data_IF_243261316180
#
_entry.id   IF_243261316180
#
_cell.length_a   1.000
_cell.length_b   1.000
_cell.length_c   1.000
_cell.angle_alpha   90.00
_cell.angle_beta   90.00
_cell.angle_gamma   90.00
#
_symmetry.space_group_name_H-M   'P 1'
#
loop_
_entity.id
_entity.type
_entity.pdbx_description
1 polymer ?
#
# COMPACT_ATOMS: atom_id res chain seq x y z
N UNK A 1 1.96 -2.40 -29.34
CA UNK A 1 2.67 -3.39 -28.72
C UNK A 1 2.67 -3.34 -27.32
N UNK A 2 2.57 -4.52 -27.08
CA UNK A 2 2.24 -5.50 -25.75
C UNK A 2 3.71 -5.04 -25.20
N UNK A 3 4.11 -4.74 -23.99
CA UNK A 3 5.20 -4.92 -23.34
C UNK A 3 4.99 -6.24 -22.11
N UNK A 4 6.18 -6.72 -22.71
CA UNK A 4 6.14 -7.79 -20.71
C UNK A 4 6.15 -7.33 -19.39
N UNK A 5 5.37 -8.23 -19.27
CA UNK A 5 5.63 -7.71 -17.77
C UNK A 5 6.74 -7.05 -16.72
N UNK A 6 7.63 -8.22 -17.38
CA UNK A 6 9.08 -7.82 -16.38
C UNK A 6 10.26 -6.42 -16.64
N UNK A 7 9.47 -5.77 -18.11
CA UNK A 7 10.16 -4.85 -19.00
C UNK A 7 9.15 -3.77 -18.30
N UNK A 8 8.03 -4.10 -17.67
CA UNK A 8 7.22 -2.99 -16.98
C UNK A 8 7.83 -2.08 -15.83
N UNK A 9 8.30 -0.65 -15.51
CA UNK A 9 7.95 -0.43 -14.34
C UNK A 9 6.99 -0.52 -13.14
N UNK A 10 7.39 0.31 -12.09
CA UNK A 10 6.42 -0.49 -10.93
C UNK A 10 5.01 0.23 -11.54
N UNK A 11 5.22 1.56 -11.70
CA UNK A 11 3.95 2.77 -12.36
C UNK A 11 3.49 2.22 -13.49
N UNK A 12 4.14 1.40 -14.11
CA UNK A 12 3.18 0.42 -15.32
C UNK A 12 2.65 -0.32 -15.01
N UNK A 13 3.34 -1.35 -14.03
CA UNK A 13 2.24 -2.46 -13.31
C UNK A 13 1.13 -2.12 -12.45
N UNK A 14 1.40 -1.30 -11.81
CA UNK A 14 0.56 -0.49 -10.92
C UNK A 14 -1.23 0.14 -11.96
N UNK A 15 -0.62 0.80 -13.20
CA UNK A 15 -2.00 1.11 -13.72
C UNK A 15 -2.47 0.26 -14.78
N UNK A 16 -1.45 -1.44 -15.00
CA UNK A 16 -2.14 -2.17 -15.99
C UNK A 16 -2.65 -3.13 -15.21
N UNK A 17 -2.53 -3.53 -13.93
CA UNK A 17 -2.46 -4.74 -13.45
C UNK A 17 -2.85 -4.60 -11.60
N UNK A 18 -2.25 -3.38 -11.09
CA UNK A 18 -2.83 -3.82 -9.41
C UNK A 18 -4.10 -2.59 -9.22
N UNK A 19 -4.01 -1.73 -10.23
CA UNK A 19 -5.03 -0.33 -9.80
C UNK A 19 -6.39 -1.14 -10.70
N UNK A 20 -6.37 -1.56 -11.57
CA UNK A 20 -7.52 -2.25 -11.98
C UNK A 20 -8.03 -3.77 -10.97
N UNK A 21 -6.91 -4.63 -10.65
CA UNK A 21 -7.56 -5.62 -9.83
C UNK A 21 -8.04 -5.15 -8.50
N UNK A 22 -7.35 -3.78 -7.64
CA UNK A 22 -7.88 -3.29 -6.54
C UNK A 22 -9.74 -2.31 -6.98
N UNK A 23 -9.72 -2.01 -8.08
CA UNK A 23 -10.89 -1.36 -8.14
C UNK A 23 -12.21 -2.12 -9.00
N UNK A 24 -11.63 -3.72 -9.03
CA UNK A 24 -12.57 -4.37 -9.55
C UNK A 24 -13.51 -4.90 -8.50
N UNK A 25 -13.07 -4.65 -6.91
CA UNK A 25 -13.35 -4.84 -5.80
C UNK A 25 -13.60 -3.94 -4.82
N UNK A 26 -12.92 -2.79 -5.44
CA UNK A 26 -13.17 -1.32 -4.02
C UNK A 26 -13.76 -0.45 -5.48
N UNK A 27 -14.82 0.18 -4.45
CA UNK A 27 -15.15 1.65 -5.27
C UNK A 27 -13.90 2.56 -5.38
N UNK A 28 -13.73 2.94 -6.20
CA UNK A 28 -12.70 3.86 -6.41
C UNK A 28 -12.67 5.38 -5.59
N UNK A 29 -14.08 5.65 -5.09
CA UNK A 29 -14.00 6.35 -3.98
C UNK A 29 -13.62 6.49 -2.68
N UNK A 30 -13.01 4.88 -2.19
CA UNK A 30 -12.84 4.65 -1.45
C UNK A 30 -11.19 4.20 -1.16
N UNK A 31 -10.57 4.42 -2.16
CA UNK A 31 -8.77 4.30 -2.60
C UNK A 31 -8.20 5.73 -2.57
N UNK A 32 -7.13 5.29 -2.21
CA UNK A 32 -6.01 6.67 -2.49
C UNK A 32 -5.08 6.31 -2.85
N UNK A 33 -3.90 7.04 -3.56
CA UNK A 33 -2.90 6.40 -4.04
C UNK A 33 -1.99 7.72 -3.67
N UNK A 34 -0.88 7.20 -3.55
CA UNK A 34 0.36 7.75 -3.34
C UNK A 34 0.32 9.11 -1.32
N UNK A 35 -0.39 8.52 -1.17
CA UNK A 35 -1.12 8.76 0.46
C UNK A 35 0.10 8.91 1.60
N UNK A 36 0.42 10.33 1.62
CA UNK A 36 1.56 10.33 2.73
C UNK A 36 1.04 9.59 4.26
N UNK A 37 2.18 9.27 4.87
CA UNK A 37 1.94 8.37 6.34
C UNK A 37 2.69 9.34 7.21
N UNK A 38 2.21 9.36 8.01
CA UNK A 38 2.66 9.68 8.88
C UNK A 38 2.57 9.12 10.31
N UNK A 39 3.82 9.29 11.15
CA UNK A 39 3.18 8.52 12.78
C UNK A 39 1.96 9.81 13.40
N UNK A 40 0.63 8.71 14.11
CA UNK A 40 0.07 9.90 14.53
C UNK A 40 0.23 10.26 15.73
N UNK A 41 1.76 10.16 16.32
CA UNK A 41 1.91 10.85 17.74
C UNK A 41 2.75 11.95 17.21
N UNK A 42 3.08 12.57 16.44
CA UNK A 42 3.67 13.40 15.88
C UNK A 42 2.99 14.88 16.42
N UNK A 43 4.28 15.65 16.83
CA UNK A 43 3.73 17.27 16.90
C UNK A 43 2.57 17.13 17.95
N UNK A 44 2.84 16.33 18.69
CA UNK A 44 2.40 17.00 20.56
C UNK A 44 2.91 17.60 21.07
N UNK A 45 4.18 18.48 20.50
CA UNK A 45 4.73 19.23 21.38
C UNK A 45 5.25 20.22 19.90
N UNK A 46 4.84 20.09 19.25
CA UNK A 46 4.12 21.03 18.00
C UNK A 46 5.74 21.26 17.51
N UNK A 47 6.98 21.38 17.72
CA UNK A 47 8.12 21.87 17.16
C UNK A 47 8.51 20.70 17.20
N UNK A 48 8.51 19.76 16.84
CA UNK A 48 8.92 18.48 16.09
C UNK A 48 8.83 18.62 14.14
N UNK A 49 10.45 18.35 14.02
CA UNK A 49 10.65 18.45 13.07
C UNK A 49 10.98 16.79 12.05
N UNK A 50 9.95 16.91 11.24
CA UNK A 50 10.08 15.44 10.79
C UNK A 50 11.34 15.48 10.03
N UNK A 51 12.07 13.86 10.49
CA UNK A 51 13.16 13.60 10.28
C UNK A 51 12.46 12.75 8.44
N UNK A 52 13.78 13.12 7.70
CA UNK A 52 14.22 12.38 6.50
C UNK A 52 12.46 12.85 5.29
N UNK A 53 12.16 12.21 4.57
CA UNK A 53 11.48 12.07 3.84
C UNK A 53 10.17 11.44 4.04
N UNK A 54 8.80 12.45 3.35
CA UNK A 54 7.97 12.32 3.92
C UNK A 54 7.40 10.35 3.11
N UNK A 55 6.60 9.54 3.92
CA UNK A 55 6.38 8.25 3.37
C UNK A 55 5.00 8.64 2.60
N UNK A 56 5.57 7.88 1.62
CA UNK A 56 3.78 7.68 0.88
C UNK A 56 3.63 6.18 0.53
N UNK A 57 2.38 5.68 1.00
CA UNK A 57 1.62 4.33 1.21
C UNK A 57 1.43 3.80 -0.88
N UNK A 58 1.55 3.28 -1.55
CA UNK A 58 0.96 3.34 -2.57
C UNK A 58 -0.51 3.21 -2.87
N UNK A 59 -0.87 2.64 -2.03
CA UNK A 59 -2.67 2.76 -1.94
C UNK A 59 -3.19 2.25 -0.28
N UNK A 60 -3.95 3.36 -0.24
CA UNK A 60 -4.81 3.19 0.53
C UNK A 60 -6.40 2.78 0.73
N UNK A 61 -6.80 1.98 0.82
CA UNK A 61 -8.55 1.08 0.77
C UNK A 61 -8.70 1.55 2.11
N UNK A 62 -10.35 2.38 1.78
CA UNK A 62 -11.21 2.69 3.08
C UNK A 62 -12.17 2.64 3.46
N UNK A 63 -12.62 1.75 4.37
CA UNK A 63 -14.36 0.93 4.59
C UNK A 63 -14.94 2.55 4.79
N UNK A 64 -15.04 3.65 5.32
CA UNK A 64 -15.46 4.97 4.97
C UNK A 64 -14.44 5.90 4.58
N UNK A 65 -15.05 7.34 4.86
CA UNK A 65 -14.60 8.33 4.76
C UNK A 65 -13.06 8.42 5.52
N UNK A 66 -13.45 8.20 6.73
CA UNK A 66 -12.05 8.39 7.75
C UNK A 66 -11.61 7.02 8.14
N UNK A 67 -11.81 5.95 7.87
CA UNK A 67 -11.52 4.39 8.44
C UNK A 67 -11.19 3.84 7.61
N UNK A 68 -9.48 4.20 7.67
CA UNK A 68 -8.28 3.54 6.17
C UNK A 68 -8.82 1.75 6.83
N UNK A 69 -8.76 1.08 5.87
CA UNK A 69 -8.90 -0.51 6.58
C UNK A 69 -7.13 -1.39 5.73
N UNK A 70 -6.77 -0.76 5.02
CA UNK A 70 -5.74 -1.45 4.53
C UNK A 70 -4.56 -0.88 3.49
N UNK A 71 -3.48 -1.16 3.64
CA UNK A 71 -2.34 -0.41 2.91
C UNK A 71 -2.33 -1.58 1.70
N UNK A 72 -1.94 -0.85 0.62
CA UNK A 72 -1.19 -1.89 -0.57
C UNK A 72 -0.43 -1.51 -0.70
N UNK A 73 1.02 -2.39 -0.85
CA UNK A 73 2.78 -1.80 -1.26
C UNK A 73 2.66 -2.34 -2.89
N UNK A 74 2.96 -1.78 -3.72
CA UNK A 74 3.19 -1.88 -5.35
C UNK A 74 4.82 -1.99 -5.01
N UNK A 75 5.32 -3.17 -6.07
CA UNK A 75 6.60 -3.52 -6.90
C UNK A 75 6.75 -4.23 -7.94
N UNK A 76 7.37 -3.85 -8.71
CA UNK A 76 7.62 -4.25 -10.47
C UNK A 76 7.62 -5.89 -10.15
N UNK A 77 7.67 -6.23 -11.88
CA UNK A 77 7.20 -7.49 -11.46
C UNK A 77 8.85 -8.55 -11.76
N UNK A 78 9.45 -7.47 -11.05
CA UNK A 78 11.13 -8.44 -11.32
C UNK A 78 11.06 -8.40 -9.70
N UNK A 79 10.31 -8.02 -9.00
CA UNK A 79 10.29 -8.75 -7.28
C UNK A 79 9.05 -9.69 -7.35
N UNK A 80 9.11 -10.43 -6.02
CA UNK A 80 8.19 -11.56 -6.08
C UNK A 80 7.00 -10.69 -5.22
N UNK A 81 5.85 -11.48 -5.05
CA UNK A 81 4.90 -10.54 -4.82
C UNK A 81 4.79 -10.33 -3.50
N UNK A 82 5.24 -10.70 -2.56
CA UNK A 82 5.31 -10.59 -1.15
C UNK A 82 6.45 -9.73 -0.87
N UNK A 83 7.31 -8.93 -1.81
CA UNK A 83 8.70 -8.54 -1.42
C UNK A 83 8.28 -7.12 -0.60
N UNK A 84 6.86 -6.31 -1.31
CA UNK A 84 7.15 -5.09 -0.54
C UNK A 84 5.80 -5.39 0.76
N UNK A 85 5.57 -6.54 1.31
CA UNK A 85 5.09 -6.78 2.89
C UNK A 85 5.41 -6.19 3.88
N UNK A 86 6.84 -5.96 4.24
CA UNK A 86 7.18 -5.83 5.10
C UNK A 86 7.04 -4.02 5.31
N UNK A 87 7.02 -3.44 4.38
CA UNK A 87 6.70 -1.53 3.97
C UNK A 87 5.43 -1.83 4.57
N UNK A 88 4.60 -2.36 3.72
CA UNK A 88 3.40 -2.15 3.95
C UNK A 88 2.70 -2.73 5.39
N UNK A 89 3.33 -3.32 6.13
CA UNK A 89 3.30 -3.97 7.40
C UNK A 89 3.24 -2.86 8.67
N UNK A 90 4.86 -2.05 7.86
CA UNK A 90 5.62 -1.03 8.73
C UNK A 90 4.25 0.57 8.84
N UNK A 91 4.09 1.04 7.33
CA UNK A 91 2.58 1.85 7.21
C UNK A 91 1.70 1.61 7.97
N UNK A 92 0.94 0.30 7.84
CA UNK A 92 -0.09 -0.03 8.59
C UNK A 92 -0.22 -0.19 9.80
N UNK A 93 0.94 -0.28 10.74
CA UNK A 93 1.12 -0.34 12.07
C UNK A 93 1.45 1.20 12.35
N UNK A 94 1.95 2.36 11.74
CA UNK A 94 1.66 3.62 12.16
C UNK A 94 0.25 4.28 12.20
N UNK A 95 -0.51 3.49 11.30
CA UNK A 95 -1.62 4.41 10.98
C UNK A 95 -2.83 3.32 11.72
N UNK A 96 -2.23 2.02 12.47
CA UNK A 96 -3.23 1.33 12.97
C UNK A 96 -4.38 1.21 12.38
N UNK A 97 -3.39 0.66 11.23
CA UNK A 97 -4.29 -0.49 9.77
C UNK A 97 -4.03 -1.53 9.92
N UNK A 98 -5.86 -2.15 9.86
CA UNK A 98 -5.85 -4.08 10.25
C UNK A 98 -4.59 -4.81 8.86
N UNK A 99 -5.02 -4.42 8.17
CA UNK A 99 -4.51 -5.28 7.20
C UNK A 99 -3.41 -4.43 5.87
N UNK A 100 -2.46 -5.64 5.51
CA UNK A 100 -1.08 -5.00 4.86
C UNK A 100 -1.17 -5.68 3.47
N UNK A 101 -0.87 -5.21 2.40
CA UNK A 101 -0.96 -6.47 0.92
C UNK A 101 0.22 -5.37 0.20
N UNK A 102 1.03 -7.00 -0.53
CA UNK A 102 2.04 -6.40 -1.08
C UNK A 102 1.56 -6.81 -2.53
N UNK A 103 2.08 -6.48 -3.96
CA UNK A 103 1.69 -6.77 -5.05
C UNK A 103 3.07 -6.34 -6.06
N UNK A 104 3.22 -7.45 -7.14
CA UNK A 104 3.82 -7.23 -8.06
C UNK A 104 3.41 -7.43 -9.65
N UNK A 105 2.03 -7.12 -9.56
CA UNK A 105 0.90 -7.72 -10.88
C UNK A 105 0.48 -9.02 -10.56
N UNK A 106 0.86 -10.10 -10.23
CA UNK A 106 0.46 -11.01 -10.19
C UNK A 106 -0.32 -11.53 -9.14
N UNK A 107 0.18 -11.11 -8.33
CA UNK A 107 -1.49 -11.13 -7.03
C UNK A 107 -1.15 -10.48 -6.34
N UNK A 108 -1.91 -11.06 -4.99
CA UNK A 108 -2.04 -9.92 -3.61
C UNK A 108 -1.59 -11.22 -2.67
N UNK A 109 -0.58 -10.38 -1.72
CA UNK A 109 -0.12 -11.08 -0.48
C UNK A 109 -0.59 -10.25 0.75
N UNK A 110 -0.77 -11.38 1.90
CA UNK A 110 -1.89 -10.14 2.31
C UNK A 110 -1.69 -10.78 3.94
N UNK A 111 -1.22 -9.73 4.78
CA UNK A 111 -1.11 -9.65 5.79
C UNK A 111 -1.92 -8.99 7.35
N UNK A 112 -2.34 -10.44 8.08
CA UNK A 112 -3.70 -9.54 8.79
C UNK A 112 -2.99 -8.98 10.32
N UNK A 113 -2.78 -8.15 10.47
CA UNK A 113 -2.37 -7.77 11.70
C UNK A 113 -2.89 -7.67 12.84
N UNK A 114 -3.84 -8.18 12.64
CA UNK A 114 -5.19 -8.12 14.26
C UNK A 114 -4.72 -9.71 14.07
N UNK A 115 -4.33 -10.76 13.59
CA UNK A 115 -4.17 -12.61 13.95
C UNK A 115 -2.41 -12.63 13.56
N UNK A 116 -1.89 -11.84 12.83
CA UNK A 116 -0.75 -12.46 12.55
C UNK A 116 -0.62 -13.78 11.09
N UNK A 117 -1.66 -13.19 10.67
CA UNK A 117 -2.26 -14.75 9.81
C UNK A 117 -1.44 -13.98 8.02
N UNK A 118 -0.69 -14.27 7.32
CA UNK A 118 -0.16 -14.28 6.20
C UNK A 118 -0.71 -15.35 5.36
N UNK A 119 -0.62 -15.12 4.10
CA UNK A 119 -1.22 -15.79 2.82
C UNK A 119 -1.35 -15.37 1.16
#
# INVERSE_FOLDING_TARGET
MVLDKSDMTEEDVKLQYITPAILAKWDCGHVTMETKITDGRINLKGNFVVRGKPKKADYVLYLEKDKPIAIVEAKDNNHSVSYGLQQAITYAKMQDIPFAYSSNGDGFYEHDLLTGFER
#
